data_IF_731657744726
#
_entry.id   IF_731657744726
#
_cell.length_a   1.000
_cell.length_b   1.000
_cell.length_c   1.000
_cell.angle_alpha   90.00
_cell.angle_beta   90.00
_cell.angle_gamma   90.00
#
_symmetry.space_group_name_H-M   'P 1'
#
loop_
_entity.id
_entity.type
_entity.pdbx_description
1 polymer ?
#
# COMPACT_ATOMS: atom_id res chain seq x y z
N UNK A 1 -10.63 7.22 -11.00
CA UNK A 1 -9.56 6.93 -10.58
C UNK A 1 -9.64 6.15 -9.09
N UNK A 2 -8.36 5.58 -8.92
CA UNK A 2 -8.73 4.77 -7.37
C UNK A 2 -7.07 4.41 -6.69
N UNK A 3 -7.50 4.51 -5.37
CA UNK A 3 -6.00 4.34 -4.69
C UNK A 3 -4.91 3.65 -4.88
N UNK A 4 -4.96 2.78 -6.01
CA UNK A 4 -4.19 2.13 -6.51
C UNK A 4 -2.92 2.60 -7.66
N UNK A 5 -3.90 3.18 -7.95
CA UNK A 5 -3.25 4.53 -9.84
C UNK A 5 -4.37 5.94 -9.52
N UNK A 6 -3.66 6.18 -8.20
CA UNK A 6 -3.80 7.94 -7.94
C UNK A 6 -4.24 8.96 -9.25
N UNK A 7 -4.76 9.76 -9.42
CA UNK A 7 -5.20 10.64 -10.52
C UNK A 7 -4.31 11.93 -10.42
N UNK A 8 -3.37 11.75 -9.36
CA UNK A 8 -2.51 12.84 -8.77
C UNK A 8 -1.56 12.32 -8.06
N UNK A 9 -0.60 12.89 -8.31
CA UNK A 9 1.24 12.65 -8.15
C UNK A 9 1.74 11.94 -8.79
N UNK A 10 3.15 11.25 -8.69
CA UNK A 10 3.50 10.50 -9.85
C UNK A 10 3.91 9.10 -9.29
N UNK A 11 3.13 8.23 -8.11
CA UNK A 11 2.76 7.34 -7.41
C UNK A 11 1.80 6.54 -7.52
N UNK A 12 1.96 5.31 -6.90
CA UNK A 12 0.45 4.24 -7.17
C UNK A 12 1.26 2.85 -6.03
N UNK A 13 0.21 2.52 -5.74
CA UNK A 13 0.07 0.84 -4.86
C UNK A 13 0.86 -0.40 -5.57
N UNK A 14 1.44 -1.17 -5.09
CA UNK A 14 1.76 -2.27 -5.67
C UNK A 14 1.63 -3.43 -3.96
N UNK A 15 0.26 -3.06 -3.17
CA UNK A 15 0.12 -3.88 -2.15
C UNK A 15 -0.53 -5.28 -2.07
N UNK A 16 -1.65 -4.99 -3.07
CA UNK A 16 -2.34 -6.29 -3.65
C UNK A 16 -1.41 -7.43 -4.59
N UNK A 17 -0.72 -6.78 -4.80
CA UNK A 17 0.16 -7.73 -5.73
C UNK A 17 1.30 -9.00 -4.66
N UNK A 18 1.51 -8.43 -3.34
CA UNK A 18 1.90 -9.20 -2.21
C UNK A 18 3.86 -8.76 -2.35
N UNK A 19 3.58 -7.65 -2.67
CA UNK A 19 5.35 -7.03 -2.82
C UNK A 19 5.45 -6.70 -1.19
N UNK A 20 5.05 -6.31 -0.15
CA UNK A 20 5.12 -6.38 1.07
C UNK A 20 5.01 -7.37 1.72
N UNK A 21 4.65 -8.76 1.39
CA UNK A 21 4.76 -9.63 2.42
C UNK A 21 6.84 -10.08 2.36
N UNK A 22 7.51 -9.99 1.76
CA UNK A 22 8.78 -10.13 1.61
C UNK A 22 9.52 -8.92 2.72
N UNK A 23 10.10 -9.30 3.55
CA UNK A 23 10.78 -8.46 4.49
C UNK A 23 12.37 -8.19 4.20
N UNK A 24 12.03 -6.81 3.15
CA UNK A 24 12.71 -6.42 2.46
C UNK A 24 12.66 -4.42 3.28
N UNK A 25 13.67 -4.08 2.73
CA UNK A 25 13.90 -2.47 3.13
C UNK A 25 13.58 -1.80 2.00
N UNK A 26 13.35 -0.26 2.45
CA UNK A 26 12.49 0.41 1.12
C UNK A 26 13.57 0.55 -0.06
N UNK A 27 14.49 0.79 0.10
CA UNK A 27 15.79 0.20 -1.05
C UNK A 27 15.88 -1.26 -1.70
N UNK A 28 15.83 -1.94 -0.89
CA UNK A 28 15.26 -3.51 -1.29
C UNK A 28 14.39 -3.50 -2.48
N UNK A 29 13.58 -2.94 -1.95
CA UNK A 29 11.92 -2.65 -3.26
C UNK A 29 12.06 -2.59 -4.50
N UNK A 30 12.91 -1.21 -4.05
CA UNK A 30 13.26 -0.20 -5.54
C UNK A 30 14.17 -1.00 -6.38
N UNK A 31 15.27 -1.79 -5.77
CA UNK A 31 15.68 -2.55 -6.36
C UNK A 31 15.37 -3.91 -7.35
N UNK A 32 14.70 -4.50 -6.19
CA UNK A 32 13.75 -5.77 -6.98
C UNK A 32 12.59 -5.36 -8.10
N UNK A 33 12.28 -3.97 -7.98
CA UNK A 33 11.13 -3.10 -8.52
C UNK A 33 11.97 -3.23 -9.87
N UNK A 34 13.00 -2.57 -9.86
CA UNK A 34 14.07 -2.48 -11.15
C UNK A 34 14.35 -3.74 -11.83
N UNK A 35 14.72 -4.47 -10.91
CA UNK A 35 14.75 -5.95 -11.47
C UNK A 35 14.16 -6.45 -12.65
N UNK A 36 12.93 -6.78 -11.74
CA UNK A 36 11.81 -7.68 -12.39
C UNK A 36 11.46 -6.67 -13.28
N UNK A 37 11.48 -5.22 -13.99
CA UNK A 37 10.89 -4.56 -14.80
C UNK A 37 12.18 -4.66 -15.75
N UNK A 38 12.82 -4.33 -15.82
CA UNK A 38 14.41 -4.56 -16.79
C UNK A 38 14.70 -6.28 -17.42
N UNK A 39 14.20 -7.02 -16.67
CA UNK A 39 13.78 -8.66 -16.99
C UNK A 39 12.97 -9.08 -17.71
N UNK A 40 11.86 -8.10 -17.02
CA UNK A 40 10.50 -8.51 -18.13
C UNK A 40 10.55 -7.96 -19.49
N UNK A 41 11.03 -6.73 -19.71
CA UNK A 41 11.33 -5.54 -20.66
C UNK A 41 12.51 -6.51 -21.85
N UNK A 42 12.68 -7.09 -21.41
CA UNK A 42 14.35 -8.24 -22.31
C UNK A 42 14.00 -9.21 -22.44
N UNK A 43 13.05 -10.11 -21.83
CA UNK A 43 12.64 -11.68 -21.84
C UNK A 43 10.97 -11.74 -22.09
N UNK A 44 10.11 -10.89 -21.61
CA UNK A 44 8.93 -10.97 -22.21
C UNK A 44 8.37 -10.72 -23.81
N UNK A 45 7.93 -11.48 -24.73
CA UNK A 45 7.45 -11.30 -25.97
C UNK A 45 5.94 -11.40 -25.96
N UNK A 46 5.30 -10.23 -26.08
CA UNK A 46 3.37 -10.41 -25.65
C UNK A 46 3.22 -10.97 -27.36
N UNK A 47 3.54 -11.55 -28.03
CA UNK A 47 3.19 -12.15 -29.56
C UNK A 47 3.61 -13.85 -29.44
N UNK A 48 4.38 -14.40 -28.39
CA UNK A 48 4.72 -15.59 -27.62
C UNK A 48 4.26 -15.64 -25.97
N UNK A 49 3.17 -16.12 -25.97
CA UNK A 49 2.70 -16.72 -24.94
C UNK A 49 3.77 -17.59 -23.74
N UNK A 50 4.16 -18.27 -23.90
CA UNK A 50 4.88 -18.79 -23.64
C UNK A 50 5.99 -18.07 -22.98
N UNK A 51 6.92 -16.84 -23.59
CA UNK A 51 7.10 -16.11 -22.51
C UNK A 51 7.22 -15.72 -21.50
N UNK A 52 5.67 -15.74 -20.78
CA UNK A 52 5.28 -15.16 -19.54
C UNK A 52 5.43 -15.98 -18.62
N UNK A 53 5.35 -17.19 -18.79
CA UNK A 53 5.40 -18.42 -17.69
C UNK A 53 6.78 -18.48 -17.51
N UNK A 54 7.67 -18.59 -18.82
CA UNK A 54 9.36 -18.88 -18.53
C UNK A 54 9.75 -17.59 -17.43
N UNK A 55 9.40 -15.91 -17.84
CA UNK A 55 9.44 -15.03 -17.14
C UNK A 55 9.02 -15.46 -15.50
N UNK A 56 7.97 -15.54 -15.32
CA UNK A 56 7.28 -15.92 -14.09
C UNK A 56 8.17 -16.56 -12.95
N UNK A 57 8.42 -18.22 -13.86
CA UNK A 57 8.97 -19.11 -12.87
C UNK A 57 10.57 -18.80 -12.81
N UNK A 58 11.07 -17.98 -13.56
CA UNK A 58 12.82 -17.58 -13.43
C UNK A 58 12.78 -16.30 -12.57
N UNK A 59 11.94 -15.20 -12.32
CA UNK A 59 11.91 -14.70 -11.41
C UNK A 59 11.37 -15.08 -9.88
N UNK A 60 10.23 -16.15 -9.55
CA UNK A 60 9.98 -16.86 -8.50
C UNK A 60 10.89 -17.92 -8.20
N UNK A 61 12.18 -18.55 -8.94
CA UNK A 61 13.09 -19.35 -8.52
C UNK A 61 14.27 -18.40 -8.10
N UNK A 62 14.57 -17.47 -8.23
CA UNK A 62 15.75 -16.17 -7.87
C UNK A 62 15.01 -15.54 -6.56
N UNK A 63 13.94 -15.52 -6.49
CA UNK A 63 12.89 -14.62 -5.51
C UNK A 63 12.77 -16.05 -4.22
N UNK A 64 13.11 -16.94 -4.32
CA UNK A 64 12.85 -18.24 -3.50
C UNK A 64 13.31 -17.89 -2.02
N UNK A 65 14.86 -17.46 -1.97
CA UNK A 65 15.46 -17.28 -0.82
C UNK A 65 15.01 -15.63 0.00
N UNK A 66 13.84 -14.98 -0.43
CA UNK A 66 13.87 -13.66 0.03
C UNK A 66 12.70 -14.25 1.53
N UNK A 67 13.60 -13.48 2.44
CA UNK A 67 12.74 -13.89 3.85
C UNK A 67 11.37 -13.05 2.98
N UNK A 68 9.77 -13.92 4.22
CA UNK A 68 8.75 -13.53 3.94
C UNK A 68 7.81 -13.57 5.68
N UNK A 69 6.45 -12.50 5.45
CA UNK A 69 6.04 -12.53 6.27
C UNK A 69 4.94 -13.98 6.69
N UNK A 70 4.51 -14.22 5.27
CA UNK A 70 3.71 -15.01 5.39
C UNK A 70 4.19 -16.16 4.14
N UNK A 71 4.23 -17.68 4.44
CA UNK A 71 4.71 -18.24 3.10
C UNK A 71 3.79 -18.46 2.19
N UNK A 72 2.29 -18.78 2.67
CA UNK A 72 1.31 -19.04 1.91
C UNK A 72 0.41 -17.50 1.49
N UNK A 73 1.04 -16.59 1.46
CA UNK A 73 0.72 -15.29 0.28
C UNK A 73 1.78 -15.11 -0.42
N UNK A 74 0.84 -14.65 -1.75
CA UNK A 74 1.51 -14.94 -3.43
C UNK A 74 2.57 -14.15 -3.35
N UNK A 75 3.52 -14.10 -3.77
CA UNK A 75 4.42 -12.18 -4.37
C UNK A 75 4.27 -12.59 -5.87
N UNK A 76 3.90 -12.01 -6.28
CA UNK A 76 3.59 -11.58 -7.88
C UNK A 76 4.77 -10.81 -8.41
N UNK A 77 5.42 -12.05 -9.48
CA UNK A 77 6.53 -11.28 -10.00
C UNK A 77 6.39 -10.14 -11.38
N UNK A 78 5.42 -10.20 -11.33
CA UNK A 78 4.92 -9.13 -12.56
C UNK A 78 4.36 -7.58 -12.22
N UNK A 79 4.84 -7.37 -11.00
CA UNK A 79 4.72 -6.54 -10.07
C UNK A 79 6.13 -5.93 -10.78
N UNK A 80 5.97 -4.54 -11.30
CA UNK A 80 7.24 -3.99 -11.67
C UNK A 80 6.59 -2.14 -12.27
N UNK A 81 7.74 -1.29 -12.44
CA UNK A 81 7.67 -0.02 -13.22
C UNK A 81 7.06 -0.04 -14.49
N UNK A 82 5.38 0.64 -14.51
CA UNK A 82 4.95 0.68 -15.79
C UNK A 82 4.77 2.11 -16.45
N UNK A 83 5.59 3.30 -15.80
CA UNK A 83 5.86 4.09 -16.66
C UNK A 83 7.09 4.64 -17.06
N UNK A 84 7.42 5.36 -18.17
CA UNK A 84 8.55 5.50 -18.16
C UNK A 84 9.68 6.08 -17.17
N UNK A 85 9.23 6.98 -16.30
CA UNK A 85 9.89 7.60 -15.50
C UNK A 85 10.21 7.05 -14.00
N UNK A 86 10.06 5.74 -13.98
CA UNK A 86 9.80 4.81 -13.13
C UNK A 86 9.34 4.96 -11.62
N UNK A 87 7.97 6.01 -11.94
CA UNK A 87 7.62 6.67 -10.64
C UNK A 87 6.30 5.91 -10.02
N UNK A 88 5.75 4.93 -11.17
CA UNK A 88 4.51 4.44 -11.06
C UNK A 88 4.64 3.20 -10.66
N UNK A 89 4.46 1.80 -9.83
CA UNK A 89 4.50 0.45 -10.19
C UNK A 89 3.00 -0.20 -10.58
N UNK A 90 2.94 -1.15 -10.80
CA UNK A 90 2.01 -1.54 -10.90
C UNK A 90 2.24 -3.52 -11.80
N UNK A 91 1.43 -3.60 -12.03
CA UNK A 91 0.91 -5.19 -13.27
C UNK A 91 1.61 -4.81 -14.22
N UNK A 92 2.24 -5.57 -14.70
CA UNK A 92 3.18 -4.88 -16.38
C UNK A 92 2.67 -5.87 -17.33
N UNK A 93 2.23 -7.09 -16.56
CA UNK A 93 0.65 -7.70 -17.69
C UNK A 93 -0.88 -6.97 -17.38
N UNK A 94 -0.73 -6.28 -16.81
CA UNK A 94 -2.32 -5.28 -16.59
C UNK A 94 -3.15 -5.43 -18.20
N UNK A 95 -4.19 -5.73 -18.79
CA UNK A 95 -4.93 -5.25 -20.28
C UNK A 95 -4.39 -3.65 -20.44
N UNK A 96 -4.54 -2.85 -19.29
CA UNK A 96 -4.50 -1.39 -20.05
C UNK A 96 -3.19 -1.47 -20.86
N UNK A 97 -1.97 -1.74 -20.37
CA UNK A 97 -0.31 -2.42 -20.91
C UNK A 97 -0.97 -3.35 -21.91
N UNK A 98 -1.29 -4.13 -21.95
CA UNK A 98 -1.25 -5.65 -23.05
C UNK A 98 -1.84 -5.38 -24.14
N UNK A 99 -3.48 -4.60 -23.63
CA UNK A 99 -4.12 -4.62 -24.70
C UNK A 99 -5.18 -6.30 -24.87
N UNK A 100 -4.27 -6.93 -23.82
CA UNK A 100 -4.84 -8.26 -23.90
C UNK A 100 -5.96 -8.90 -22.41
N UNK A 101 -7.40 -8.63 -22.46
CA UNK A 101 -8.00 -8.59 -21.26
C UNK A 101 -7.78 -10.13 -20.45
N UNK A 102 -6.86 -10.59 -21.21
CA UNK A 102 -6.73 -12.13 -20.56
C UNK A 102 -5.29 -12.44 -20.35
N UNK A 103 -4.42 -11.43 -19.91
CA UNK A 103 -2.75 -11.02 -19.79
C UNK A 103 -2.69 -11.64 -18.44
N UNK A 104 -3.65 -11.12 -17.67
CA UNK A 104 -3.11 -11.34 -16.17
C UNK A 104 -3.53 -12.93 -15.66
N UNK A 105 -3.97 -13.40 -16.62
CA UNK A 105 -3.91 -15.34 -16.31
C UNK A 105 -2.67 -15.93 -16.06
N UNK A 106 -1.92 -15.41 -16.51
CA UNK A 106 -0.06 -15.71 -16.49
C UNK A 106 0.07 -15.57 -14.92
N UNK A 107 -0.82 -14.40 -14.17
CA UNK A 107 -0.26 -14.40 -12.59
C UNK A 107 -0.89 -16.06 -11.91
N UNK A 108 -0.91 -15.94 -10.79
CA UNK A 108 -1.18 -16.87 -9.95
C UNK A 108 -2.80 -16.89 -9.66
N UNK A 109 -3.16 -15.69 -9.37
CA UNK A 109 -4.09 -15.46 -9.19
C UNK A 109 -5.71 -15.18 -10.20
N UNK A 110 -4.76 -14.69 -11.74
CA UNK A 110 -6.07 -14.82 -12.47
C UNK A 110 -6.20 -13.62 -12.77
N UNK A 111 -6.76 -13.55 -14.16
CA UNK A 111 -7.58 -12.09 -14.08
C UNK A 111 -8.63 -11.59 -13.54
N UNK A 112 -9.66 -13.08 -13.28
CA UNK A 112 -10.88 -12.24 -12.31
C UNK A 112 -10.74 -12.33 -11.02
N UNK A 113 -9.86 -12.82 -9.97
CA UNK A 113 -9.09 -12.01 -8.99
C UNK A 113 -8.47 -11.08 -9.02
N UNK A 114 -7.51 -10.76 -9.57
CA UNK A 114 -6.88 -9.45 -10.03
C UNK A 114 -7.38 -8.33 -10.49
N UNK A 115 -8.53 -8.37 -11.30
CA UNK A 115 -9.49 -7.21 -11.36
C UNK A 115 -10.36 -7.18 -10.56
N UNK A 116 -10.91 -7.82 -9.71
CA UNK A 116 -12.26 -7.85 -8.88
C UNK A 116 -11.42 -7.45 -7.50
N UNK A 117 -10.41 -7.31 -6.99
CA UNK A 117 -10.22 -7.38 -6.07
C UNK A 117 -9.57 -5.50 -5.56
N UNK A 118 -10.59 -5.31 -4.55
CA UNK A 118 -10.73 -4.09 -4.13
C UNK A 118 -9.97 -4.21 -2.38
N UNK A 119 -8.65 -3.63 -1.92
CA UNK A 119 -8.47 -3.68 -0.46
C UNK A 119 -9.39 -2.53 0.32
N UNK A 120 -9.36 -3.02 1.56
CA UNK A 120 -10.24 -2.09 2.63
C UNK A 120 -10.12 -1.10 2.61
N UNK A 121 -8.65 -0.02 2.34
CA UNK A 121 -8.81 1.55 2.23
C UNK A 121 -9.61 2.06 0.73
N UNK A 122 -9.97 1.09 -0.51
CA UNK A 122 -10.29 1.03 -1.42
C UNK A 122 -12.06 0.88 -1.44
N UNK A 123 -12.07 0.15 -0.31
CA UNK A 123 -13.75 -0.05 -0.50
C UNK A 123 -14.38 1.14 0.76
N UNK A 124 -13.31 2.16 1.31
CA UNK A 124 -13.69 3.52 2.09
C UNK A 124 -14.54 4.43 1.64
N UNK A 125 -15.30 4.86 2.20
CA UNK A 125 -16.23 6.34 1.36
C UNK A 125 -15.33 7.07 1.69
N UNK A 126 -14.01 7.57 2.70
CA UNK A 126 -13.04 8.22 2.60
C UNK A 126 -11.96 8.30 1.47
N UNK A 127 -11.91 7.05 0.72
CA UNK A 127 -10.74 6.89 -0.65
C UNK A 127 -10.28 7.99 -0.99
N UNK A 128 -11.28 8.65 -1.58
CA UNK A 128 -10.71 9.86 -2.05
C UNK A 128 -10.01 10.78 -1.47
N UNK A 129 -10.03 10.74 -0.43
CA UNK A 129 -9.72 11.77 0.92
C UNK A 129 -7.61 11.40 1.02
N UNK A 130 -8.22 9.98 1.43
CA UNK A 130 -6.87 9.38 1.60
C UNK A 130 -6.02 9.14 0.62
N UNK A 131 -6.46 9.22 -0.73
CA UNK A 131 -6.01 8.75 -2.15
C UNK A 131 -5.22 10.28 -2.09
N UNK A 132 -5.77 11.32 -2.26
CA UNK A 132 -5.36 12.74 -2.34
C UNK A 132 -3.75 13.01 -0.67
N UNK A 133 -4.59 12.50 0.47
CA UNK A 133 -3.67 12.80 1.46
C UNK A 133 -2.07 11.58 1.00
N UNK A 134 -2.29 10.68 0.88
CA UNK A 134 -1.00 9.93 0.26
C UNK A 134 -0.69 10.02 -0.44
N UNK A 135 -0.79 10.40 -1.79
CA UNK A 135 -0.17 10.78 -3.13
C UNK A 135 0.46 12.45 -2.68
N UNK A 136 0.31 12.91 -1.54
CA UNK A 136 0.76 14.52 -1.59
C UNK A 136 2.27 13.99 -0.56
N UNK A 137 1.89 13.08 0.50
CA UNK A 137 3.13 13.23 1.08
C UNK A 137 4.08 12.11 0.86
N UNK A 138 3.54 11.16 -0.27
CA UNK A 138 4.55 9.82 -0.39
C UNK A 138 5.99 10.67 -1.13
N UNK A 139 6.71 10.04 -1.09
CA UNK A 139 8.20 10.09 -1.61
C UNK A 139 8.48 9.49 -3.09
N UNK A 140 7.70 8.42 -2.46
CA UNK A 140 7.64 7.23 -3.88
C UNK A 140 6.33 6.19 -3.93
N UNK A 141 6.73 5.42 -4.69
CA UNK A 141 5.56 4.65 -4.59
C UNK A 141 5.91 3.69 -4.43
N UNK A 142 6.98 3.25 -2.73
CA UNK A 142 7.03 2.26 -1.80
C UNK A 142 6.31 3.26 -0.58
N UNK A 143 6.96 4.10 -0.08
CA UNK A 143 6.27 5.00 0.73
C UNK A 143 4.82 5.05 0.49
N UNK A 144 4.14 5.08 -0.64
CA UNK A 144 2.62 5.29 -1.17
C UNK A 144 2.18 4.19 -0.70
N UNK A 145 2.55 2.95 -1.01
CA UNK A 145 2.16 1.54 -1.16
C UNK A 145 1.58 1.38 0.73
N UNK A 146 3.15 1.34 1.33
CA UNK A 146 2.29 1.54 2.85
C UNK A 146 1.50 2.43 3.46
N UNK A 147 0.92 3.33 2.88
CA UNK A 147 0.13 4.26 3.38
C UNK A 147 -0.94 3.69 2.89
N UNK A 148 -1.47 3.49 1.56
CA UNK A 148 -2.24 3.04 0.88
C UNK A 148 -3.11 1.64 1.33
N UNK A 149 -1.69 0.51 1.77
CA UNK A 149 -1.68 -0.83 2.17
C UNK A 149 -2.70 -0.28 4.08
N UNK A 150 -1.87 0.19 4.92
CA UNK A 150 -2.03 0.38 6.41
C UNK A 150 -3.39 0.90 6.64
N UNK A 151 -4.84 0.16 6.46
CA UNK A 151 -6.30 0.19 6.92
C UNK A 151 -6.51 -0.03 7.88
N UNK A 152 -5.79 -0.69 9.48
CA UNK A 152 -5.79 -0.85 9.99
C UNK A 152 -5.70 0.67 10.81
N UNK A 153 -4.42 1.24 10.20
CA UNK A 153 -4.21 2.37 11.09
C UNK A 153 -4.91 3.75 10.67
N UNK A 154 -5.44 3.45 9.29
CA UNK A 154 -6.49 4.48 8.83
C UNK A 154 -7.97 3.99 9.38
N UNK A 155 -8.50 2.76 10.10
CA UNK A 155 -9.98 2.60 10.08
C UNK A 155 -9.14 3.05 12.15
N UNK A 156 -8.35 2.94 12.63
CA UNK A 156 -7.69 3.38 14.24
C UNK A 156 -8.33 4.82 14.55
N UNK A 157 -7.56 5.87 13.21
CA UNK A 157 -7.45 7.12 12.88
C UNK A 157 -8.80 7.67 13.10
N UNK A 158 -10.01 7.15 12.11
CA UNK A 158 -11.57 7.57 11.26
C UNK A 158 -12.18 7.33 12.84
N UNK A 159 -11.67 6.33 13.75
CA UNK A 159 -12.43 5.75 15.00
C UNK A 159 -12.21 7.04 16.28
N UNK A 160 -11.06 7.30 15.89
CA UNK A 160 -10.54 8.32 16.71
C UNK A 160 -11.06 9.71 17.07
N UNK A 161 -11.01 10.18 15.78
CA UNK A 161 -11.75 10.84 15.24
C UNK A 161 -13.22 11.10 15.46
N UNK A 162 -13.82 10.21 15.38
CA UNK A 162 -15.35 9.81 15.89
C UNK A 162 -15.75 9.76 17.46
N UNK A 163 -14.88 9.30 18.17
CA UNK A 163 -14.95 9.35 19.58
C UNK A 163 -14.54 10.87 20.01
N UNK A 164 -13.46 11.81 19.30
CA UNK A 164 -13.36 12.80 19.75
C UNK A 164 -14.71 13.68 18.91
N UNK A 165 -15.64 13.45 18.43
CA UNK A 165 -16.94 14.02 18.18
C UNK A 165 -16.21 14.78 16.81
N UNK A 166 -15.02 14.31 16.11
CA UNK A 166 -15.18 15.18 14.98
C UNK A 166 -14.92 14.87 13.47
N UNK A 167 -16.19 15.39 12.85
CA UNK A 167 -16.19 15.10 11.03
C UNK A 167 -15.26 14.91 10.33
N UNK A 168 -14.64 14.05 9.68
CA UNK A 168 -13.04 13.48 9.39
C UNK A 168 -13.29 14.71 7.94
N UNK A 169 -14.54 15.06 7.38
CA UNK A 169 -14.10 16.03 6.63
C UNK A 169 -13.81 17.49 6.90
N UNK A 170 -13.96 17.92 8.26
CA UNK A 170 -13.01 18.79 9.03
C UNK A 170 -11.95 18.32 9.43
N UNK A 171 -11.33 17.30 9.22
CA UNK A 171 -10.10 16.99 10.20
C UNK A 171 -9.37 16.97 8.58
N UNK A 172 -10.05 16.80 7.43
CA UNK A 172 -8.97 16.76 6.46
C UNK A 172 -8.78 18.09 5.42
N UNK A 173 -9.71 19.22 5.64
CA UNK A 173 -9.70 20.50 5.89
C UNK A 173 -8.57 21.37 7.14
N UNK A 174 -8.72 20.91 7.75
CA UNK A 174 -8.20 21.67 9.16
C UNK A 174 -7.10 21.14 9.85
N UNK A 175 -6.84 19.99 9.98
CA UNK A 175 -6.23 19.11 10.76
C UNK A 175 -4.77 18.03 9.42
N UNK A 176 -4.95 18.71 8.20
CA UNK A 176 -4.44 17.71 7.05
C UNK A 176 -3.02 18.11 7.61
N UNK A 177 -2.28 18.96 7.88
CA UNK A 177 -0.71 18.55 8.37
C UNK A 177 -0.13 17.79 9.48
N UNK A 178 -1.75 18.27 10.20
CA UNK A 178 -1.37 17.20 11.92
C UNK A 178 -1.76 15.49 11.20
N UNK A 179 -2.59 15.05 10.15
CA UNK A 179 -2.77 13.97 9.51
C UNK A 179 -1.41 13.29 9.20
N UNK A 180 -0.69 14.28 8.18
CA UNK A 180 0.26 13.99 8.28
C UNK A 180 1.88 13.60 8.53
N UNK A 181 1.46 14.52 9.87
CA UNK A 181 2.62 14.08 11.03
C UNK A 181 2.52 12.62 11.39
N UNK A 182 1.36 12.28 11.99
CA UNK A 182 0.78 11.16 12.37
C UNK A 182 1.41 10.00 11.36
N UNK A 183 1.06 10.09 10.01
CA UNK A 183 1.63 9.23 8.90
C UNK A 183 3.11 9.21 8.72
N UNK A 184 3.73 10.12 8.82
CA UNK A 184 5.25 10.51 8.74
C UNK A 184 5.92 9.70 9.70
N UNK A 185 5.37 10.06 11.09
CA UNK A 185 5.72 8.66 12.49
C UNK A 185 5.47 7.71 11.92
N UNK A 186 4.52 7.12 11.30
CA UNK A 186 3.77 5.68 10.78
C UNK A 186 4.93 5.25 9.84
N UNK A 187 5.03 6.23 9.22
CA UNK A 187 6.24 5.65 8.10
C UNK A 187 7.82 5.29 8.92
N UNK A 188 8.26 5.54 9.96
CA UNK A 188 9.17 5.27 10.29
C UNK A 188 9.55 3.94 10.87
N UNK A 189 8.43 3.14 11.08
CA UNK A 189 8.06 2.18 11.32
C UNK A 189 7.69 1.24 10.47
N UNK A 190 7.08 1.70 8.97
CA UNK A 190 7.14 1.00 8.38
C UNK A 190 7.94 -0.22 7.82
N UNK A 191 9.43 0.00 8.12
CA UNK A 191 10.73 -0.41 8.13
C UNK A 191 10.55 -2.00 8.20
N UNK A 192 10.12 -1.80 9.59
CA UNK A 192 10.00 -3.11 10.35
C UNK A 192 8.84 -3.96 9.77
N UNK A 193 7.77 -3.34 9.93
CA UNK A 193 6.21 -3.65 10.06
C UNK A 193 5.85 -4.36 8.88
N UNK A 194 6.64 -3.68 7.44
CA UNK A 194 6.12 -3.94 6.03
C UNK A 194 4.69 -4.20 5.48
N UNK A 195 3.60 -3.37 5.89
CA UNK A 195 2.45 -3.39 5.54
C UNK A 195 2.00 -3.98 4.79
N UNK A 196 1.02 -5.06 4.66
CA UNK A 196 0.37 -5.81 3.25
C UNK A 196 -1.01 -5.05 3.30
N UNK A 197 -1.43 -5.66 2.35
CA UNK A 197 -3.34 -5.80 1.99
C UNK A 197 -3.92 -6.28 2.67
N UNK A 198 -3.18 -7.52 3.15
CA UNK A 198 -3.86 -8.71 3.58
C UNK A 198 -4.35 -9.08 4.78
N UNK A 199 -3.86 -8.34 6.11
CA UNK A 199 -3.64 -8.40 7.43
C UNK A 199 -5.47 -7.96 7.39
N UNK A 200 -6.08 -8.94 8.59
CA UNK A 200 -7.23 -8.96 8.93
C UNK A 200 -7.52 -7.86 9.79
N UNK A 201 -7.92 -7.26 9.90
CA UNK A 201 -8.60 -6.01 10.83
C UNK A 201 -9.82 -6.77 12.02
N UNK A 202 -8.67 -7.97 12.94
CA UNK A 202 -9.43 -7.66 14.32
C UNK A 202 -9.64 -7.57 15.03
N UNK A 203 -9.35 -6.34 15.52
CA UNK A 203 -8.96 -5.21 16.39
C UNK A 203 -10.53 -4.14 15.87
N UNK A 204 -11.65 -4.05 16.82
CA UNK A 204 -13.01 -3.37 16.68
C UNK A 204 -12.62 -1.61 17.22
N UNK A 205 -11.47 -1.39 17.63
CA UNK A 205 -11.24 -0.64 18.08
C UNK A 205 -12.81 -0.03 19.09
N UNK A 206 -13.00 -1.04 19.87
CA UNK A 206 -14.50 -0.46 20.96
C UNK A 206 -14.58 1.01 21.17
N UNK A 207 -13.24 1.67 21.80
CA UNK A 207 -13.29 2.76 23.05
C UNK A 207 -11.86 3.64 23.04
N UNK A 208 -12.01 4.70 23.37
CA UNK A 208 -10.45 5.59 23.63
C UNK A 208 -9.22 4.67 24.10
N UNK A 209 -9.70 3.82 25.16
CA UNK A 209 -8.89 3.14 25.65
C UNK A 209 -7.91 1.87 24.97
N UNK A 210 -8.71 1.45 24.12
CA UNK A 210 -8.18 0.64 23.20
C UNK A 210 -7.18 1.14 21.72
N UNK A 211 -7.82 2.35 21.31
CA UNK A 211 -7.20 3.15 20.06
C UNK A 211 -5.76 4.00 21.31
N UNK A 212 -5.69 3.91 22.27
CA UNK A 212 -4.36 4.26 22.90
C UNK A 212 -3.36 3.67 23.11
N UNK A 213 -3.67 2.34 23.34
CA UNK A 213 -3.16 1.08 23.58
C UNK A 213 -2.22 0.69 22.23
N UNK A 214 -3.57 0.40 21.40
CA UNK A 214 -2.96 0.59 19.65
C UNK A 214 -1.78 1.41 18.92
N UNK A 215 -1.85 2.98 19.45
CA UNK A 215 -1.42 3.71 18.42
C UNK A 215 0.08 4.14 19.64
N UNK A 216 -0.13 4.13 20.96
CA UNK A 216 1.48 4.10 21.87
C UNK A 216 2.39 2.80 20.88
N UNK A 217 1.66 1.28 21.07
CA UNK A 217 2.59 0.10 19.91
C UNK A 217 2.16 0.35 18.33
N UNK A 218 1.84 1.80 17.74
CA UNK A 218 2.46 1.88 16.53
C UNK A 218 3.02 2.77 16.34
N UNK A 219 3.24 4.06 17.10
CA UNK A 219 3.79 5.39 16.74
C UNK A 219 4.53 5.81 18.54
N UNK A 220 4.04 4.80 19.58
CA UNK A 220 5.40 5.27 20.31
C UNK A 220 4.94 6.91 21.12
N UNK A 221 5.47 7.25 22.27
CA UNK A 221 5.34 8.78 22.75
C UNK A 221 5.17 9.49 22.13
N UNK A 222 5.13 9.82 20.68
CA UNK A 222 4.63 10.51 19.62
C UNK A 222 2.86 10.78 19.89
N UNK A 223 2.23 9.55 20.26
CA UNK A 223 0.50 9.82 20.28
C UNK A 223 0.31 10.24 21.35
N UNK A 224 1.15 9.81 22.60
CA UNK A 224 0.60 10.84 24.25
C UNK A 224 1.01 12.06 23.76
N UNK A 225 2.17 12.79 23.06
CA UNK A 225 1.88 14.17 23.01
C UNK A 225 1.29 14.85 22.03
N UNK A 226 1.21 14.08 20.94
CA UNK A 226 0.29 14.58 19.89
C UNK A 226 -1.35 14.95 20.28
N UNK A 227 -1.62 13.93 20.78
CA UNK A 227 -3.32 13.54 21.58
C UNK A 227 -3.51 14.69 22.07
N UNK A 228 -2.13 14.89 23.53
CA UNK A 228 -2.35 15.75 24.58
C UNK A 228 -2.54 17.20 23.85
N UNK A 229 -1.97 17.87 22.59
CA UNK A 229 -2.00 18.69 22.24
C UNK A 229 -3.39 19.09 21.28
N UNK A 230 -3.75 17.81 20.72
CA UNK A 230 -4.74 17.91 20.10
C UNK A 230 -6.20 17.99 21.04
N UNK A 231 -5.87 18.14 22.42
CA UNK A 231 -7.06 17.89 23.22
C UNK A 231 -7.16 19.05 23.63
N UNK A 232 -6.02 20.34 23.91
CA UNK A 232 -5.82 21.25 24.23
C UNK A 232 -6.58 22.18 23.12
N UNK A 233 -6.09 22.12 21.85
CA UNK A 233 -6.73 22.66 21.31
C UNK A 233 -8.34 22.10 20.27
N UNK A 234 -8.65 21.49 21.42
CA UNK A 234 -10.06 21.27 20.57
C UNK A 234 -10.82 20.70 22.24
N UNK A 235 -10.79 21.73 23.33
CA UNK A 235 -11.71 21.15 24.18
C UNK A 235 -12.91 20.68 23.80
N UNK A 236 -13.69 19.56 24.49
CA UNK A 236 -14.81 19.35 23.29
C UNK A 236 -15.77 20.22 24.20
#
# INVERSE_FOLDING_TARGET
MSLCHPGVGNVSCGACCGLFNLKLQPKEFKTLLLERTEEFKTTVNFEVRHSFPVFRKNRENKETHLPKKDDMTYNCPFLGYVDPNKGRIGCMIHPIFTGDPKSQNFSFYGASICQAYDCKNKESVLADHWESLFAEMAKDSVEYSFLAADHIFVSALEKFFQLEQSNMEYVFQNLRLELMEIFRTRLITSNEKNFTSFEINYESFPDSKALDIYFLNEIGEFWKEWKTEFQKKNPG
#
